data_IF_525327541892
#
_entry.id   IF_525327541892
#
_cell.length_a   1.000
_cell.length_b   1.000
_cell.length_c   1.000
_cell.angle_alpha   90.00
_cell.angle_beta   90.00
_cell.angle_gamma   90.00
#
_symmetry.space_group_name_H-M   'P 1'
#
loop_
_entity.id
_entity.type
_entity.pdbx_description
1 polymer ?
#
# COMPACT_ATOMS: atom_id res chain seq x y z
N UNK A 1 -20.28 -7.99 4.94
CA UNK A 1 -19.58 -8.34 4.27
C UNK A 1 -19.61 -9.21 3.40
N UNK A 2 -20.15 -10.91 3.22
CA UNK A 2 -20.70 -11.73 2.45
C UNK A 2 -21.89 -11.36 1.46
N UNK A 3 -22.84 -10.10 2.43
CA UNK A 3 -23.97 -9.83 1.55
C UNK A 3 -23.21 -8.67 0.16
N UNK A 4 -22.65 -7.78 0.56
CA UNK A 4 -22.26 -6.99 -0.38
C UNK A 4 -21.54 -7.40 -1.46
N UNK A 5 -20.76 -8.87 -1.37
CA UNK A 5 -20.17 -9.13 -2.24
C UNK A 5 -21.10 -9.90 -3.55
N UNK A 6 -21.60 -11.05 -2.59
CA UNK A 6 -22.13 -11.92 -3.14
C UNK A 6 -23.36 -11.87 -3.69
N UNK A 7 -24.00 -11.27 -3.02
CA UNK A 7 -25.75 -10.46 -3.14
C UNK A 7 -25.86 -9.12 -3.94
N UNK A 8 -25.23 -8.00 -3.54
CA UNK A 8 -24.94 -6.84 -4.24
C UNK A 8 -23.81 -6.77 -5.44
N UNK A 9 -22.89 -7.54 -5.01
CA UNK A 9 -22.12 -7.61 -6.04
C UNK A 9 -21.15 -6.36 -6.46
N UNK A 10 -20.93 -5.78 -5.38
CA UNK A 10 -20.36 -4.56 -5.25
C UNK A 10 -18.56 -4.29 -4.82
N UNK A 11 -17.99 -5.96 -4.59
CA UNK A 11 -16.73 -6.32 -4.06
C UNK A 11 -16.53 -7.37 -4.99
N UNK A 12 -14.92 -7.55 -5.28
CA UNK A 12 -14.37 -8.73 -6.08
C UNK A 12 -14.37 -9.63 -4.85
N UNK A 13 -14.15 -10.65 -5.41
CA UNK A 13 -14.21 -12.32 -4.85
C UNK A 13 -12.59 -12.33 -4.04
N UNK A 14 -11.60 -11.33 -4.29
CA UNK A 14 -10.20 -11.80 -3.74
C UNK A 14 -10.38 -10.76 -2.34
N UNK A 15 -11.18 -9.76 -2.00
CA UNK A 15 -11.33 -9.51 -1.29
C UNK A 15 -11.91 -10.52 0.22
N UNK A 16 -12.54 -11.12 -0.08
CA UNK A 16 -12.89 -12.83 0.74
C UNK A 16 -11.62 -13.61 0.86
N UNK A 17 -10.89 -13.75 -0.33
CA UNK A 17 -10.29 -15.03 -0.11
C UNK A 17 -9.07 -14.48 0.81
N UNK A 18 -8.25 -13.05 0.75
CA UNK A 18 -7.70 -12.79 1.42
C UNK A 18 -8.32 -12.65 3.35
N UNK A 19 -9.03 -12.57 3.48
CA UNK A 19 -10.14 -12.33 4.88
C UNK A 19 -10.52 -14.01 5.17
N UNK A 20 -10.69 -14.94 4.26
CA UNK A 20 -10.38 -16.84 4.90
C UNK A 20 -9.34 -16.59 5.21
N UNK A 21 -8.19 -16.43 4.49
CA UNK A 21 -7.01 -16.64 4.39
C UNK A 21 -6.55 -16.36 5.84
N UNK A 22 -6.71 -15.23 6.12
CA UNK A 22 -5.88 -14.86 7.47
C UNK A 22 -6.48 -15.47 8.85
N UNK A 23 -8.29 -15.70 8.66
CA UNK A 23 -8.56 -16.10 9.40
C UNK A 23 -8.33 -17.24 10.00
N UNK A 24 -7.85 -18.39 8.64
CA UNK A 24 -7.94 -19.76 9.15
C UNK A 24 -6.17 -19.77 9.41
N UNK A 25 -5.26 -18.52 9.01
CA UNK A 25 -4.25 -18.67 9.52
C UNK A 25 -4.03 -18.15 11.00
N UNK A 26 -4.52 -17.64 11.57
CA UNK A 26 -4.81 -16.80 13.00
C UNK A 26 -5.70 -17.80 13.91
N UNK A 27 -6.53 -18.31 13.17
CA UNK A 27 -7.66 -19.41 14.43
C UNK A 27 -7.82 -20.42 13.32
N UNK A 28 -7.21 -21.46 12.69
CA UNK A 28 -7.40 -22.84 12.23
C UNK A 28 -8.63 -23.16 12.66
N UNK A 29 -9.13 -23.14 13.87
CA UNK A 29 -10.01 -23.59 14.25
C UNK A 29 -11.52 -23.11 13.64
N UNK A 30 -11.62 -21.71 12.96
CA UNK A 30 -12.38 -21.36 12.39
C UNK A 30 -12.93 -21.69 10.92
N UNK A 31 -12.22 -22.89 10.61
CA UNK A 31 -12.42 -23.54 9.23
C UNK A 31 -14.22 -24.18 8.87
N UNK A 32 -14.81 -24.68 9.97
CA UNK A 32 -15.76 -24.89 9.55
C UNK A 32 -16.70 -23.94 9.33
N UNK A 33 -16.41 -22.25 10.55
CA UNK A 33 -17.71 -21.81 10.03
C UNK A 33 -17.44 -21.18 8.54
N UNK A 34 -15.69 -20.98 8.23
CA UNK A 34 -15.66 -20.46 6.96
C UNK A 34 -16.11 -21.33 5.69
N UNK A 35 -16.20 -22.74 5.81
CA UNK A 35 -16.28 -23.57 4.93
C UNK A 35 -17.80 -23.72 4.73
N UNK A 36 -18.65 -23.85 6.03
CA UNK A 36 -20.04 -23.67 6.04
C UNK A 36 -20.71 -21.79 4.88
N UNK A 37 -19.97 -21.30 5.44
CA UNK A 37 -20.41 -19.75 5.08
C UNK A 37 -19.90 -19.67 3.34
N UNK A 38 -18.94 -20.71 3.24
CA UNK A 38 -18.73 -20.44 1.66
C UNK A 38 -19.91 -21.86 1.09
N UNK A 39 -20.31 -23.04 1.40
CA UNK A 39 -21.21 -23.73 1.14
C UNK A 39 -22.38 -23.43 0.47
N UNK A 40 -23.68 -21.94 0.97
CA UNK A 40 -24.05 -21.35 0.81
C UNK A 40 -24.37 -20.94 -0.83
N UNK A 41 -23.04 -20.44 -0.93
CA UNK A 41 -22.82 -19.57 -2.18
C UNK A 41 -21.90 -20.40 -3.35
N UNK A 42 -21.12 -21.20 -3.02
CA UNK A 42 -20.71 -22.45 -4.38
C UNK A 42 -19.71 -23.29 -3.53
N UNK A 43 -20.28 -24.40 -3.66
CA UNK A 43 -20.02 -25.91 -3.14
C UNK A 43 -18.13 -26.21 -4.03
N UNK A 44 -17.77 -26.02 -4.69
CA UNK A 44 -16.00 -25.81 -5.33
C UNK A 44 -15.37 -25.33 -4.26
N UNK A 45 -15.91 -23.75 -3.95
CA UNK A 45 -15.17 -22.67 -2.83
C UNK A 45 -15.67 -23.27 -1.52
N UNK A 46 -16.24 -24.46 -0.71
CA UNK A 46 -16.31 -24.61 0.20
C UNK A 46 -15.20 -25.88 0.44
N UNK A 47 -15.03 -26.68 -0.97
CA UNK A 47 -14.33 -27.47 -0.54
C UNK A 47 -12.58 -27.20 -1.06
N UNK A 48 -12.86 -25.92 -1.81
CA UNK A 48 -10.95 -25.35 -1.66
C UNK A 48 -10.69 -24.96 -0.18
N UNK A 49 -11.52 -23.93 0.40
CA UNK A 49 -11.36 -23.94 1.70
C UNK A 49 -11.40 -24.86 2.91
N UNK A 50 -11.60 -25.97 2.50
CA UNK A 50 -11.40 -27.29 3.61
C UNK A 50 -10.30 -27.85 3.17
N UNK A 51 -9.78 -27.90 1.69
CA UNK A 51 -8.23 -28.30 1.75
C UNK A 51 -7.08 -27.55 1.99
N UNK A 52 -7.45 -26.26 1.83
CA UNK A 52 -6.33 -25.39 1.91
C UNK A 52 -5.52 -25.46 3.42
N UNK A 53 -4.27 -25.41 3.14
CA UNK A 53 -3.28 -25.43 4.44
C UNK A 53 -2.53 -24.09 4.98
N UNK A 54 -3.04 -23.67 5.80
CA UNK A 54 -2.19 -21.73 5.99
C UNK A 54 -1.05 -22.32 6.64
N UNK A 55 -0.42 -22.76 6.97
CA UNK A 55 0.63 -23.57 7.53
C UNK A 55 1.24 -24.05 6.93
N UNK A 56 1.56 -24.07 5.15
CA UNK A 56 2.49 -24.92 4.36
C UNK A 56 2.57 -24.23 3.29
N UNK A 57 1.46 -23.14 3.16
CA UNK A 57 1.40 -22.32 1.47
C UNK A 57 1.14 -21.09 2.20
N UNK A 58 2.07 -20.17 1.07
CA UNK A 58 1.34 -18.43 1.29
C UNK A 58 0.73 -18.01 0.72
N UNK A 59 -0.45 -16.88 0.81
CA UNK A 59 -1.29 -16.49 0.19
C UNK A 59 -1.06 -16.02 -1.10
N UNK A 60 0.06 -16.43 -1.80
CA UNK A 60 0.76 -16.48 -3.29
C UNK A 60 0.43 -17.97 -3.45
N UNK A 61 0.25 -19.25 -2.86
CA UNK A 61 0.23 -19.97 -3.49
C UNK A 61 -1.37 -20.58 -3.45
N UNK A 62 -2.12 -19.64 -3.25
CA UNK A 62 -3.76 -19.79 -3.21
C UNK A 62 -4.23 -19.98 -4.92
N UNK A 63 -4.47 -20.72 -5.58
CA UNK A 63 -4.78 -20.66 -7.22
C UNK A 63 -5.73 -19.71 -7.29
N UNK A 64 -4.99 -19.01 -7.79
CA UNK A 64 -6.01 -17.81 -8.52
C UNK A 64 -6.77 -18.06 -9.55
N UNK A 65 -7.97 -19.13 -9.54
CA UNK A 65 -8.50 -19.10 -10.68
C UNK A 65 -9.64 -18.32 -11.64
N UNK A 66 -9.37 -17.35 -10.54
CA UNK A 66 -10.06 -15.93 -10.94
C UNK A 66 -9.31 -14.99 -12.04
N UNK A 67 -9.47 -14.63 -12.94
CA UNK A 67 -9.23 -14.10 -14.17
C UNK A 67 -8.59 -12.79 -13.26
N UNK A 68 -7.60 -12.63 -13.07
CA UNK A 68 -7.00 -11.37 -12.31
C UNK A 68 -7.36 -10.26 -13.68
N UNK A 69 -7.91 -9.53 -13.23
CA UNK A 69 -7.68 -8.36 -13.86
C UNK A 69 -5.94 -7.87 -14.54
N UNK A 70 -5.81 -8.72 -15.62
CA UNK A 70 -4.29 -8.46 -16.03
C UNK A 70 -4.59 -7.49 -16.55
N UNK A 71 -4.29 -5.68 -16.21
CA UNK A 71 -3.92 -4.58 -16.91
C UNK A 71 -3.40 -3.51 -16.41
N UNK A 72 -2.78 -2.94 -17.51
CA UNK A 72 -2.28 -1.45 -16.32
C UNK A 72 -3.17 -0.87 -15.75
N UNK A 73 -2.74 -0.78 -14.64
CA UNK A 73 -3.71 0.05 -13.33
C UNK A 73 -4.06 1.46 -13.96
N UNK A 74 -3.07 1.84 -15.26
CA UNK A 74 -3.72 3.46 -15.42
C UNK A 74 -4.22 3.39 -16.62
N UNK A 75 -4.97 1.86 -17.07
CA UNK A 75 -5.39 2.20 -18.38
C UNK A 75 -7.08 2.50 -18.08
N UNK A 76 -7.38 3.53 -18.24
CA UNK A 76 -8.21 4.33 -17.94
C UNK A 76 -9.30 3.20 -18.58
N UNK A 77 -9.19 2.45 -19.78
CA UNK A 77 -10.92 1.57 -20.23
C UNK A 77 -11.09 0.16 -19.54
N UNK A 78 -10.13 0.53 -18.07
CA UNK A 78 -10.43 -0.74 -17.21
C UNK A 78 -11.76 -0.53 -15.97
N UNK A 79 -11.35 0.60 -15.85
CA UNK A 79 -12.70 1.75 -14.76
C UNK A 79 -13.15 3.45 -15.43
N UNK A 80 -13.45 3.66 -16.31
CA UNK A 80 -13.96 5.39 -16.25
C UNK A 80 -15.01 4.86 -16.03
N UNK A 81 -15.73 5.65 -14.84
CA UNK A 81 -16.71 5.82 -14.41
C UNK A 81 -17.31 5.28 -13.35
N UNK A 82 -16.12 4.49 -12.78
CA UNK A 82 -17.42 3.30 -11.56
C UNK A 82 -17.42 3.79 -10.72
N UNK A 83 -17.77 3.19 -9.39
CA UNK A 83 -18.55 3.91 -8.26
C UNK A 83 -17.15 4.25 -7.38
N UNK A 84 -15.61 3.57 -7.84
CA UNK A 84 -14.45 3.84 -7.27
C UNK A 84 -13.74 4.49 -7.82
N UNK A 85 -12.66 5.21 -6.76
CA UNK A 85 -11.56 6.15 -7.12
C UNK A 85 -10.64 5.37 -8.17
N UNK A 86 -10.33 6.21 -8.91
CA UNK A 86 -9.29 5.99 -10.48
C UNK A 86 -8.17 6.65 -10.07
N UNK A 87 -7.05 6.58 -10.81
CA UNK A 87 -6.12 7.65 -11.23
C UNK A 87 -6.13 8.68 -11.74
N UNK A 88 -6.00 10.00 -11.22
CA UNK A 88 -6.14 11.24 -12.49
C UNK A 88 -5.60 10.95 -13.72
N UNK A 89 -5.82 11.50 -14.65
CA UNK A 89 -6.10 11.46 -16.26
C UNK A 89 -4.34 11.85 -16.14
N UNK A 90 -4.05 12.49 -15.56
CA UNK A 90 -2.46 13.46 -14.91
C UNK A 90 -1.33 12.00 -14.82
N UNK A 91 -1.76 10.85 -14.16
CA UNK A 91 -0.74 9.89 -13.47
C UNK A 91 -0.83 9.42 -14.56
N UNK A 92 0.16 9.34 -15.27
CA UNK A 92 1.26 8.59 -16.57
C UNK A 92 1.93 6.91 -15.86
N UNK A 93 2.54 7.19 -14.77
CA UNK A 93 3.71 6.20 -14.20
C UNK A 93 3.59 6.10 -13.18
N UNK A 94 3.20 4.42 -12.92
CA UNK A 94 3.52 3.86 -11.42
C UNK A 94 5.09 3.04 -11.61
N UNK A 95 6.16 3.43 -10.77
CA UNK A 95 7.01 3.17 -10.47
C UNK A 95 7.86 2.29 -9.45
N UNK A 96 7.88 0.97 -9.32
CA UNK A 96 8.79 -0.08 -8.48
C UNK A 96 10.19 0.67 -8.12
N UNK A 97 9.88 0.97 -6.67
CA UNK A 97 11.73 1.41 -6.64
C UNK A 97 12.31 0.38 -5.89
N UNK A 98 12.77 -0.72 -6.46
CA UNK A 98 13.46 -1.88 -5.49
C UNK A 98 15.22 -1.80 -6.12
N UNK A 99 15.63 -1.04 -6.59
CA UNK A 99 17.35 -0.91 -6.63
C UNK A 99 17.63 0.48 -6.24
N UNK A 100 19.08 0.70 -6.21
CA UNK A 100 19.46 2.25 -6.12
C UNK A 100 19.34 3.04 -7.04
N UNK A 101 19.67 2.19 -8.19
CA UNK A 101 19.36 3.36 -9.61
C UNK A 101 18.19 3.68 -9.75
N UNK A 102 17.37 3.22 -9.20
CA UNK A 102 15.87 3.44 -9.61
C UNK A 102 15.51 4.28 -8.43
N UNK A 103 16.28 4.53 -7.42
CA UNK A 103 16.15 5.46 -5.76
C UNK A 103 16.92 6.37 -6.37
N UNK A 104 18.22 6.95 -7.21
CA UNK A 104 18.59 7.56 -7.09
C UNK A 104 18.23 8.39 -8.20
N UNK A 105 17.32 7.98 -9.46
CA UNK A 105 16.51 8.75 -10.13
C UNK A 105 15.43 9.29 -9.54
N UNK A 106 14.27 8.82 -9.05
CA UNK A 106 13.25 9.08 -8.01
C UNK A 106 13.87 10.32 -7.20
N UNK A 107 14.75 10.20 -6.54
CA UNK A 107 15.64 11.12 -5.77
C UNK A 107 15.74 12.20 -6.45
N UNK A 108 16.52 12.31 -7.76
CA UNK A 108 16.69 13.45 -8.50
C UNK A 108 15.78 14.20 -9.04
N UNK A 109 14.69 13.33 -9.60
CA UNK A 109 13.09 14.34 -9.71
C UNK A 109 12.47 15.09 -9.22
N UNK A 110 12.62 14.01 -7.82
CA UNK A 110 11.47 14.75 -6.70
C UNK A 110 12.24 16.31 -6.33
N UNK A 111 14.15 15.92 -5.88
CA UNK A 111 14.86 17.29 -5.92
C UNK A 111 14.78 18.23 -6.72
N UNK A 112 14.73 18.41 -8.31
CA UNK A 112 14.69 18.88 -9.11
C UNK A 112 13.14 19.57 -8.84
N UNK A 113 12.34 18.88 -8.42
CA UNK A 113 11.15 19.74 -8.92
C UNK A 113 11.02 20.30 -7.33
N UNK A 114 11.38 20.39 -5.83
CA UNK A 114 11.67 20.67 -4.90
C UNK A 114 12.17 22.22 -5.26
N UNK A 115 13.37 22.54 -6.15
CA UNK A 115 14.36 23.68 -6.44
C UNK A 115 13.20 24.76 -7.35
N UNK A 116 12.51 24.37 -7.53
CA UNK A 116 11.25 25.23 -8.30
C UNK A 116 10.82 26.16 -7.09
N UNK A 117 10.10 27.98 -7.62
CA UNK A 117 9.78 28.41 -6.22
C UNK A 117 9.19 28.18 -5.81
N UNK A 118 7.93 27.19 -6.38
CA UNK A 118 6.91 26.90 -5.50
C UNK A 118 6.97 25.63 -4.52
N UNK A 119 8.25 25.15 -4.32
CA UNK A 119 9.03 23.85 -4.38
C UNK A 119 7.72 22.62 -5.01
N UNK A 120 7.71 21.68 -4.08
CA UNK A 120 7.13 20.25 -4.80
C UNK A 120 6.21 19.88 -3.48
N UNK A 121 4.97 19.26 -3.80
CA UNK A 121 3.92 18.75 -3.48
C UNK A 121 4.08 17.31 -3.56
N UNK A 122 4.01 16.07 -2.32
CA UNK A 122 3.99 14.68 -2.50
C UNK A 122 3.14 13.69 -1.85
N UNK A 123 2.31 13.18 -2.18
CA UNK A 123 1.63 12.23 -1.44
C UNK A 123 2.21 10.95 -0.47
N UNK A 124 2.25 10.90 0.62
CA UNK A 124 2.91 9.60 1.09
C UNK A 124 2.04 8.65 1.84
N UNK A 125 2.30 7.77 2.16
CA UNK A 125 1.49 6.29 2.47
C UNK A 125 2.78 5.32 2.75
N UNK A 126 2.40 4.57 3.96
CA UNK A 126 3.34 3.33 4.42
C UNK A 126 2.03 2.59 4.21
N UNK A 127 3.17 0.95 4.15
CA UNK A 127 2.70 -0.09 4.50
C UNK A 127 3.25 -1.45 5.11
N UNK A 128 2.77 -1.75 6.38
CA UNK A 128 3.28 -2.93 7.14
C UNK A 128 2.34 -3.99 7.55
N UNK A 129 3.26 -5.12 7.53
CA UNK A 129 1.88 -6.29 8.10
C UNK A 129 1.11 -5.77 9.36
N UNK A 130 -0.08 -6.20 9.23
CA UNK A 130 -1.12 -5.96 10.45
C UNK A 130 -0.63 -7.46 11.24
N UNK A 131 0.06 -8.46 10.81
CA UNK A 131 -0.08 -9.85 11.24
C UNK A 131 1.64 -9.64 12.23
N UNK A 132 2.15 -8.96 11.93
CA UNK A 132 3.63 -9.03 12.74
C UNK A 132 3.26 -8.22 14.20
N UNK A 133 4.39 -8.52 15.45
CA UNK A 133 4.44 -8.07 16.05
C UNK A 133 5.09 -6.81 16.48
N UNK A 134 4.85 -5.73 16.69
CA UNK A 134 5.43 -4.53 16.08
C UNK A 134 6.25 -4.45 14.61
N UNK A 135 5.87 -4.18 13.63
CA UNK A 135 6.25 -4.61 12.25
C UNK A 135 6.73 -3.29 11.89
N UNK A 136 7.64 -3.31 11.32
CA UNK A 136 8.38 -2.11 10.21
C UNK A 136 7.53 -1.58 9.20
N UNK A 137 7.34 -0.43 8.13
CA UNK A 137 6.98 -0.46 6.87
C UNK A 137 7.88 -0.78 6.05
N UNK A 138 7.19 -1.59 5.01
CA UNK A 138 8.11 -2.36 4.24
C UNK A 138 7.59 -1.92 3.01
N UNK A 139 6.85 -0.81 2.71
CA UNK A 139 6.49 -0.42 1.45
C UNK A 139 6.44 1.29 1.92
N UNK A 140 6.68 2.03 0.73
CA UNK A 140 6.13 3.44 1.10
C UNK A 140 6.16 4.23 0.04
N UNK A 141 4.59 4.08 -0.28
CA UNK A 141 4.34 5.22 -1.46
C UNK A 141 4.80 6.59 -1.87
N UNK A 142 5.03 7.14 -3.08
CA UNK A 142 5.33 8.44 -3.01
C UNK A 142 5.06 8.49 -4.26
N UNK A 143 3.63 9.58 -3.85
CA UNK A 143 3.00 10.50 -5.02
C UNK A 143 2.93 11.83 -5.83
N UNK A 144 3.46 11.97 -6.86
CA UNK A 144 3.27 13.45 -7.83
C UNK A 144 2.06 12.87 -8.27
N UNK A 145 1.61 14.30 -9.29
CA UNK A 145 0.59 14.38 -9.78
C UNK A 145 0.73 13.64 -11.12
N UNK A 146 1.80 13.26 -11.81
CA UNK A 146 2.15 12.81 -13.07
C UNK A 146 3.23 11.13 -12.66
N UNK A 147 3.32 10.73 -11.47
CA UNK A 147 4.04 9.77 -11.22
C UNK A 147 3.63 9.37 -9.81
N UNK A 148 3.28 7.80 -9.39
CA UNK A 148 3.74 7.23 -8.24
C UNK A 148 4.29 5.65 -8.29
N UNK A 149 5.24 6.14 -6.61
CA UNK A 149 6.61 5.45 -6.98
C UNK A 149 6.20 4.66 -5.42
N UNK A 150 6.20 3.50 -5.63
CA UNK A 150 6.25 2.20 -4.54
C UNK A 150 7.44 1.82 -4.56
N UNK A 151 8.19 2.54 -3.09
CA UNK A 151 9.31 2.18 -2.50
C UNK A 151 9.70 1.00 -2.08
N UNK A 152 10.22 -0.07 -1.91
CA UNK A 152 10.23 -1.06 -1.57
C UNK A 152 11.66 -0.80 -0.41
N UNK A 153 10.83 -0.56 1.10
CA UNK A 153 12.00 -0.29 2.39
C UNK A 153 12.84 -1.71 2.60
N UNK A 154 12.58 -3.04 2.32
CA UNK A 154 13.00 -4.13 2.90
C UNK A 154 14.14 -4.72 1.62
N UNK A 155 13.82 -4.55 0.80
CA UNK A 155 15.18 -4.49 -0.45
C UNK A 155 15.91 -3.28 -0.14
N UNK A 156 16.03 -2.22 -0.30
CA UNK A 156 17.09 -1.70 -0.55
C UNK A 156 17.78 -1.13 0.77
N UNK A 157 19.30 -0.97 0.60
CA UNK A 157 20.30 -0.74 2.03
C UNK A 157 19.80 0.00 2.90
N UNK A 158 20.09 -0.17 3.83
CA UNK A 158 20.09 1.38 4.81
C UNK A 158 21.11 2.51 4.35
N UNK A 159 22.33 2.06 3.72
CA UNK A 159 23.10 3.51 3.51
C UNK A 159 22.90 3.79 2.21
N UNK A 160 21.65 3.40 1.53
CA UNK A 160 21.39 4.02 0.26
C UNK A 160 19.72 4.54 0.68
N UNK A 161 18.85 3.92 1.19
CA UNK A 161 17.71 4.11 2.00
C UNK A 161 17.60 5.31 2.90
N UNK A 162 18.50 5.31 3.83
CA UNK A 162 18.36 6.42 4.82
C UNK A 162 18.34 7.84 4.31
N UNK A 163 19.67 8.03 3.56
CA UNK A 163 19.52 9.45 2.95
C UNK A 163 18.81 10.32 2.39
N UNK A 164 18.31 9.00 1.43
CA UNK A 164 17.16 9.70 0.74
C UNK A 164 15.84 9.94 1.64
N UNK A 165 15.20 9.26 2.99
CA UNK A 165 14.50 9.54 3.65
C UNK A 165 15.31 10.95 4.34
N UNK A 166 16.17 10.79 4.42
CA UNK A 166 16.58 12.29 5.45
C UNK A 166 16.56 13.46 4.78
N UNK A 167 17.14 13.49 3.70
CA UNK A 167 16.51 14.34 2.13
C UNK A 167 15.02 14.79 2.47
N UNK A 168 14.09 13.62 1.89
CA UNK A 168 12.88 14.22 2.00
C UNK A 168 12.16 14.82 2.85
N UNK A 169 12.15 13.95 4.37
CA UNK A 169 11.73 14.49 5.02
C UNK A 169 12.35 16.32 6.00
N UNK A 170 13.25 16.15 5.48
CA UNK A 170 14.09 17.38 6.02
C UNK A 170 14.31 18.67 5.42
N UNK A 171 13.94 18.62 3.98
CA UNK A 171 13.90 19.37 2.97
C UNK A 171 12.78 20.29 3.29
N UNK A 172 12.95 21.99 3.13
CA UNK A 172 12.09 22.91 3.71
C UNK A 172 11.07 23.57 2.16
N UNK A 173 10.62 22.88 1.25
CA UNK A 173 10.50 22.47 -0.53
C UNK A 173 10.00 21.29 -0.62
N UNK A 174 9.85 20.29 0.05
CA UNK A 174 9.02 18.87 -0.04
C UNK A 174 7.98 19.19 0.78
N UNK A 175 6.77 19.80 0.46
CA UNK A 175 5.71 19.21 1.34
C UNK A 175 5.01 18.07 1.47
N UNK A 176 5.22 17.46 2.35
CA UNK A 176 4.64 16.31 2.66
C UNK A 176 3.01 15.83 2.67
N UNK A 177 2.02 15.75 2.36
CA UNK A 177 0.86 15.43 2.57
C UNK A 177 0.53 13.85 2.80
N UNK A 178 0.06 13.81 4.07
CA UNK A 178 -0.58 12.16 4.69
C UNK A 178 -1.89 11.73 4.90
N UNK A 179 -2.28 10.74 5.39
CA UNK A 179 -3.49 10.81 5.58
C UNK A 179 -4.12 10.05 6.78
N UNK A 180 -3.68 10.48 8.31
CA UNK A 180 -3.79 9.87 9.68
C UNK A 180 -1.64 9.44 9.91
N UNK A 181 -1.26 10.09 9.22
CA UNK A 181 0.66 9.85 8.98
C UNK A 181 1.79 9.61 10.04
N UNK A 182 0.58 10.31 11.55
CA UNK A 182 1.76 9.76 12.58
C UNK A 182 1.34 7.86 13.30
N UNK A 183 0.93 7.18 12.09
CA UNK A 183 1.34 5.80 12.20
C UNK A 183 2.26 5.52 11.43
N UNK A 184 1.79 5.93 9.78
CA UNK A 184 3.50 5.64 9.32
C UNK A 184 4.05 5.79 9.67
N UNK A 185 4.88 7.24 10.29
CA UNK A 185 5.90 7.76 11.14
C UNK A 185 6.64 6.83 11.85
N UNK A 186 5.58 6.14 12.35
CA UNK A 186 6.16 4.96 13.73
C UNK A 186 6.40 3.97 13.14
N UNK A 187 5.70 3.15 12.12
CA UNK A 187 6.24 2.41 11.38
C UNK A 187 7.16 2.39 10.60
N UNK A 188 7.82 3.56 9.91
CA UNK A 188 8.91 4.14 9.19
C UNK A 188 10.44 4.14 10.50
N UNK A 189 9.82 4.71 10.76
CA UNK A 189 10.68 4.58 12.62
C UNK A 189 11.24 2.86 12.78
N UNK A 190 10.42 1.77 12.70
CA UNK A 190 10.44 0.61 13.15
C UNK A 190 11.13 -0.62 12.03
N UNK A 191 11.05 0.19 10.75
CA UNK A 191 11.79 -0.61 9.80
C UNK A 191 13.24 -0.52 9.73
N UNK A 192 14.41 -1.71 9.92
CA UNK A 192 15.52 -2.03 9.68
C UNK A 192 16.49 -0.97 9.35
N UNK A 193 16.20 -0.92 7.57
CA UNK A 193 16.67 0.12 6.22
C UNK A 193 16.54 1.85 6.94
N UNK A 194 16.08 2.16 7.70
CA UNK A 194 15.76 3.50 8.78
C UNK A 194 16.03 3.47 9.46
N UNK A 195 16.00 2.73 10.82
CA UNK A 195 16.64 2.94 12.21
C UNK A 195 17.91 3.95 12.13
N UNK A 196 17.57 5.11 13.13
CA UNK A 196 17.94 5.73 13.69
C UNK A 196 17.86 7.08 12.49
N UNK A 197 17.00 7.20 11.57
CA UNK A 197 16.66 8.21 11.20
C UNK A 197 16.16 9.23 11.26
N UNK A 198 16.71 10.35 11.34
CA UNK A 198 16.67 11.68 12.74
C UNK A 198 15.43 12.46 12.16
N UNK A 199 15.80 12.52 10.36
CA UNK A 199 14.03 13.45 9.78
C UNK A 199 12.64 12.72 10.14
N UNK A 200 12.71 11.52 10.67
CA UNK A 200 11.80 10.92 10.76
C UNK A 200 11.14 11.34 12.48
N UNK A 201 11.57 11.92 13.27
CA UNK A 201 11.37 12.07 14.57
C UNK A 201 10.79 13.32 14.60
N UNK A 202 11.55 14.51 13.32
CA UNK A 202 11.10 15.88 13.47
C UNK A 202 10.82 16.41 12.06
N UNK A 203 10.00 15.91 11.24
CA UNK A 203 9.65 16.38 9.56
C UNK A 203 9.06 17.31 9.65
N UNK A 204 9.96 18.05 8.47
CA UNK A 204 9.51 19.17 8.15
C UNK A 204 8.57 19.48 7.26
N UNK A 205 7.55 20.59 7.34
CA UNK A 205 6.68 20.47 6.09
C UNK A 205 5.25 18.99 5.93
N UNK A 206 5.32 18.51 7.17
CA UNK A 206 4.21 17.34 6.98
C UNK A 206 2.87 17.67 7.52
N UNK A 207 2.26 17.76 6.32
CA UNK A 207 0.63 17.86 6.79
C UNK A 207 -0.75 16.96 6.62
N UNK A 208 -1.20 17.02 7.40
CA UNK A 208 -2.50 15.77 7.10
C UNK A 208 -3.67 16.30 6.59
N UNK A 209 -3.97 15.75 5.81
CA UNK A 209 -5.44 16.11 4.86
C UNK A 209 -6.26 16.23 5.75
N UNK A 210 -6.77 15.29 6.71
CA UNK A 210 -7.88 15.95 7.25
C UNK A 210 -7.75 17.46 8.37
N UNK A 211 -6.61 17.87 8.50
CA UNK A 211 -6.50 19.11 9.07
C UNK A 211 -6.70 20.28 7.91
N UNK A 212 -6.24 19.85 6.64
CA UNK A 212 -7.13 20.92 5.71
C UNK A 212 -8.40 20.74 5.59
N UNK A 213 -9.08 20.08 5.15
CA UNK A 213 -10.18 19.81 4.99
C UNK A 213 -11.02 20.69 5.77
N UNK A 214 -11.13 20.21 7.17
CA UNK A 214 -11.29 21.23 8.48
C UNK A 214 -11.32 22.82 8.26
N UNK A 215 -10.09 23.42 7.62
CA UNK A 215 -9.63 24.29 7.72
C UNK A 215 -10.26 25.33 6.54
N UNK A 216 -10.82 24.53 5.63
CA UNK A 216 -11.50 24.94 4.08
C UNK A 216 -12.95 25.01 3.90
N UNK A 217 -13.52 24.30 4.88
CA UNK A 217 -14.70 23.80 5.54
C UNK A 217 -15.75 24.74 6.52
#
# INVERSE_FOLDING_TARGET
YAKKTFQEKEWAYENLHEVFWMILHQRPQMRGVIVEACKAESQEYAVYWRRISTRNFSIADVPRDIPLVTGDPLDPSIVVGGPFLNFSPEMHKLIFVNTESLLSKMSAKIEKRAERPEGVTVGLDAEWSAYENRPGARILQISLNDVSYIVDIDCLPRGILRPFIEMLFSHPKILKLGFQFQMDLIELRRAESLKGCVSLNDPMNLSCILKLIVAVS
#
